data_IF_995640515915
#
_entry.id   IF_995640515915
#
_cell.length_a   1.000
_cell.length_b   1.000
_cell.length_c   1.000
_cell.angle_alpha   90.00
_cell.angle_beta   90.00
_cell.angle_gamma   90.00
#
_symmetry.space_group_name_H-M   'P 1'
#
loop_
_entity.id
_entity.type
_entity.pdbx_description
1 polymer ?
#
# COMPACT_ATOMS: atom_id res chain seq x y z
N UNK A 1 3.98 19.24 -7.81
CA UNK A 1 3.97 18.39 -8.46
C UNK A 1 3.85 16.68 -8.28
N UNK A 2 3.13 15.74 -8.49
CA UNK A 2 2.84 14.32 -8.17
C UNK A 2 3.80 14.23 -7.95
N UNK A 3 4.79 13.30 -6.73
CA UNK A 3 5.46 12.57 -6.48
C UNK A 3 5.65 11.27 -6.32
N UNK A 4 6.25 10.39 -7.15
CA UNK A 4 5.92 8.42 -6.72
C UNK A 4 6.81 8.29 -5.89
N UNK A 5 6.95 7.69 -4.87
CA UNK A 5 8.12 6.92 -4.24
C UNK A 5 8.06 5.59 -4.18
N UNK A 6 8.95 4.80 -4.70
CA UNK A 6 8.92 3.02 -4.77
C UNK A 6 9.63 2.50 -4.13
N UNK A 7 9.25 1.75 -2.94
CA UNK A 7 10.04 1.11 -1.80
C UNK A 7 10.41 -0.06 -2.87
N UNK A 8 11.61 -0.50 -2.45
CA UNK A 8 12.23 -1.57 -2.70
C UNK A 8 12.06 -2.67 -1.39
N UNK A 9 11.74 -3.93 -1.62
CA UNK A 9 11.55 -4.35 -0.52
C UNK A 9 12.69 -5.44 -0.16
N UNK A 10 13.34 -5.35 1.28
CA UNK A 10 13.98 -6.06 1.21
C UNK A 10 13.87 -7.62 1.04
N UNK A 11 15.03 -8.79 0.55
CA UNK A 11 15.03 -10.02 0.41
C UNK A 11 14.50 -10.72 1.57
N UNK A 12 13.58 -11.58 1.32
CA UNK A 12 13.06 -11.95 2.58
C UNK A 12 13.47 -13.17 2.88
N UNK A 13 14.06 -12.87 4.15
CA UNK A 13 14.76 -14.68 4.83
C UNK A 13 14.23 -15.42 4.32
N UNK A 14 14.63 -16.62 3.84
CA UNK A 14 14.66 -17.58 3.98
C UNK A 14 14.42 -19.07 5.34
N UNK A 15 14.90 -18.34 6.31
CA UNK A 15 14.74 -18.78 7.33
C UNK A 15 14.02 -18.06 8.50
N UNK A 16 12.85 -16.91 7.87
CA UNK A 16 11.68 -16.60 8.49
C UNK A 16 10.48 -18.16 8.52
N UNK A 17 10.82 -18.81 8.79
CA UNK A 17 10.00 -19.98 9.37
C UNK A 17 9.11 -19.60 10.00
N UNK A 18 7.89 -19.36 9.04
CA UNK A 18 6.35 -19.07 9.86
C UNK A 18 6.58 -19.45 11.02
N UNK A 19 6.29 -18.99 12.23
CA UNK A 19 5.78 -19.75 13.19
C UNK A 19 4.83 -20.24 12.82
N UNK A 20 4.72 -22.16 12.80
CA UNK A 20 3.70 -22.27 12.49
C UNK A 20 2.38 -22.54 13.43
N UNK A 21 2.32 -21.61 14.26
CA UNK A 21 1.49 -21.71 15.24
C UNK A 21 0.30 -20.45 15.64
N UNK A 22 0.01 -19.75 14.19
CA UNK A 22 -1.02 -19.08 13.82
C UNK A 22 -2.07 -19.96 13.20
N UNK A 23 -3.29 -20.34 13.71
CA UNK A 23 -4.11 -21.25 13.10
C UNK A 23 -5.00 -20.45 11.37
N UNK A 24 -4.24 -19.62 11.55
CA UNK A 24 -5.14 -18.60 10.41
C UNK A 24 -4.28 -18.72 8.96
N UNK A 25 -3.32 -19.68 9.23
CA UNK A 25 -2.74 -19.97 7.50
C UNK A 25 -3.63 -20.57 6.53
N UNK A 26 -4.45 -20.21 6.08
CA UNK A 26 -4.51 -20.74 5.03
C UNK A 26 -5.15 -20.23 3.59
N UNK A 27 -4.30 -19.08 3.64
CA UNK A 27 -4.38 -18.23 2.57
C UNK A 27 -2.60 -18.29 2.43
N UNK A 28 -2.66 -18.57 0.71
CA UNK A 28 -0.85 -18.56 0.04
C UNK A 28 -0.28 -17.33 0.80
N UNK A 29 -0.40 -16.97 1.69
CA UNK A 29 0.23 -15.70 1.79
C UNK A 29 2.08 -15.74 1.75
N UNK A 30 2.22 -15.08 0.75
CA UNK A 30 3.62 -14.73 0.45
C UNK A 30 4.17 -13.94 0.83
N UNK A 31 5.39 -14.26 1.83
CA UNK A 31 5.48 -13.21 2.98
C UNK A 31 6.05 -12.02 2.66
N UNK A 32 6.69 -11.59 1.12
CA UNK A 32 7.19 -10.71 0.65
C UNK A 32 5.31 -9.56 0.60
N UNK A 33 4.63 -10.30 0.17
CA UNK A 33 2.93 -9.55 0.40
C UNK A 33 2.74 -8.86 1.68
N UNK A 34 3.19 -9.82 2.67
CA UNK A 34 2.33 -9.57 3.92
C UNK A 34 3.39 -8.76 4.57
N UNK A 35 4.34 -8.26 4.18
CA UNK A 35 5.29 -7.10 4.92
C UNK A 35 5.20 -6.22 4.03
N UNK A 36 4.70 -5.82 2.39
CA UNK A 36 4.22 -5.15 2.16
C UNK A 36 2.86 -4.52 2.43
N UNK A 37 2.06 -5.45 3.26
CA UNK A 37 0.48 -4.96 3.11
C UNK A 37 0.73 -4.28 5.31
N UNK A 38 1.67 -4.71 6.04
CA UNK A 38 2.24 -3.94 7.40
C UNK A 38 2.90 -2.95 6.75
N UNK A 39 3.69 -2.49 5.86
CA UNK A 39 4.25 -1.51 5.41
C UNK A 39 3.28 -0.30 5.12
N UNK A 40 2.69 -0.92 4.03
CA UNK A 40 1.46 -0.25 4.00
C UNK A 40 0.35 0.74 5.00
N UNK A 41 0.43 -0.24 5.95
CA UNK A 41 -0.46 0.19 7.04
C UNK A 41 0.04 1.53 7.86
N UNK A 42 1.35 1.12 8.52
CA UNK A 42 2.39 1.76 8.98
C UNK A 42 2.92 3.24 8.14
N UNK A 43 2.78 3.27 7.24
CA UNK A 43 2.79 4.74 6.06
C UNK A 43 1.37 4.96 6.28
N UNK A 44 0.53 4.78 6.37
CA UNK A 44 -0.87 4.94 6.02
C UNK A 44 -1.41 5.66 7.90
N UNK A 45 -0.45 4.95 9.13
CA UNK A 45 -0.87 5.69 10.29
C UNK A 45 -0.03 6.64 10.29
N UNK A 46 1.22 6.62 10.04
CA UNK A 46 2.24 7.98 9.55
C UNK A 46 1.32 9.38 8.95
N UNK A 47 0.61 8.79 8.03
CA UNK A 47 0.30 9.72 6.96
C UNK A 47 -0.85 10.58 8.04
N UNK A 48 -1.56 9.47 8.51
CA UNK A 48 -2.86 10.31 9.39
C UNK A 48 -2.25 10.90 10.68
N UNK A 49 -1.50 10.28 11.07
CA UNK A 49 -1.02 11.28 12.34
C UNK A 49 -0.32 12.68 11.96
N UNK A 50 -0.12 12.66 10.32
CA UNK A 50 0.79 13.78 9.94
C UNK A 50 -0.94 15.02 9.26
N UNK A 51 -1.86 14.33 9.61
CA UNK A 51 -3.53 15.07 9.27
C UNK A 51 -3.61 15.13 7.89
N UNK A 52 -2.90 14.01 7.06
CA UNK A 52 -2.61 13.87 5.61
C UNK A 52 -3.79 12.63 5.73
N UNK A 53 -4.63 12.71 4.57
CA UNK A 53 -5.86 11.79 4.11
C UNK A 53 -5.24 10.72 3.23
N UNK A 54 -5.77 9.78 3.03
CA UNK A 54 -4.72 8.26 2.79
C UNK A 54 -6.09 7.79 1.62
N UNK A 55 -5.37 7.55 0.60
CA UNK A 55 -6.16 6.01 -0.59
C UNK A 55 -5.59 5.26 -0.49
N UNK A 56 -5.88 3.99 -0.23
CA UNK A 56 -4.87 2.73 -0.30
C UNK A 56 -5.97 2.00 -2.09
N UNK A 57 -5.47 2.01 -2.45
CA UNK A 57 -5.84 1.25 -3.86
C UNK A 57 -5.06 -0.23 -4.20
N UNK A 58 -6.31 -1.46 -3.82
CA UNK A 58 -6.01 -2.60 -3.89
C UNK A 58 -5.94 -3.53 -5.28
N UNK A 59 -5.67 -4.18 -5.35
CA UNK A 59 -5.71 -5.05 -7.06
C UNK A 59 -7.00 -5.51 -6.91
N UNK A 60 -7.62 -6.07 -5.76
CA UNK A 60 -8.92 -6.91 -5.68
C UNK A 60 -9.67 -6.46 -4.45
N UNK A 61 -11.00 -7.11 -4.25
CA UNK A 61 -11.76 -7.15 -3.32
C UNK A 61 -10.82 -7.84 -2.18
N UNK A 62 -10.79 -9.08 -2.17
CA UNK A 62 -10.02 -10.11 -1.10
C UNK A 62 -8.33 -9.09 -0.85
N UNK A 63 -7.70 -8.57 -1.54
CA UNK A 63 -6.71 -7.61 -0.74
C UNK A 63 -7.19 -6.53 -0.14
N UNK A 64 -8.05 -5.95 -0.50
CA UNK A 64 -9.36 -4.70 0.24
C UNK A 64 -9.72 -5.41 1.55
N UNK A 65 -10.09 -6.34 1.66
CA UNK A 65 -10.82 -6.52 2.91
C UNK A 65 -9.35 -6.90 3.98
N UNK A 66 -8.08 -8.03 3.63
CA UNK A 66 -6.87 -8.01 3.90
C UNK A 66 -6.69 -7.05 4.77
N UNK A 67 -6.54 -5.61 3.78
CA UNK A 67 -5.99 -4.45 4.61
C UNK A 67 -6.45 -3.76 5.70
N UNK A 68 -8.46 -4.00 5.37
CA UNK A 68 -8.72 -3.25 6.14
C UNK A 68 -8.79 -3.71 7.59
N UNK A 69 -9.18 -5.60 7.46
CA UNK A 69 -8.71 -6.42 8.92
C UNK A 69 -7.23 -5.71 9.52
N UNK A 70 -6.08 -6.06 8.41
CA UNK A 70 -4.80 -5.58 9.03
C UNK A 70 -4.48 -4.18 9.47
N UNK A 71 -5.61 -3.32 9.28
CA UNK A 71 -5.31 -1.62 9.82
C UNK A 71 -6.04 -1.88 10.82
N UNK A 72 -6.81 -2.91 11.84
CA UNK A 72 -7.18 -3.05 13.26
C UNK A 72 -6.72 -3.69 14.10
N UNK A 73 -5.66 -4.49 13.42
CA UNK A 73 -4.90 -5.57 14.37
C UNK A 73 -3.09 -4.89 13.93
N UNK A 74 -2.62 -4.38 13.00
CA UNK A 74 -1.34 -4.07 12.45
C UNK A 74 -0.68 -3.61 13.97
N UNK A 75 -0.74 -2.94 14.94
CA UNK A 75 -0.51 -2.14 15.82
C UNK A 75 -1.65 -2.01 17.30
N UNK A 76 -1.39 -3.03 18.03
CA UNK A 76 -2.79 -2.71 18.98
C UNK A 76 -2.55 -1.48 19.79
N UNK A 77 -2.03 -0.72 19.94
CA UNK A 77 -2.32 0.69 20.48
C UNK A 77 -2.30 1.70 19.68
N UNK A 78 -2.52 1.37 18.12
CA UNK A 78 -2.86 2.19 17.22
C UNK A 78 -4.07 2.33 17.27
N UNK A 79 -4.67 3.21 16.47
CA UNK A 79 -6.24 3.55 16.14
C UNK A 79 -6.30 4.17 14.87
N UNK A 80 -6.34 3.68 13.76
CA UNK A 80 -6.48 4.44 12.21
C UNK A 80 -7.83 4.19 11.82
N UNK A 81 -8.55 5.55 11.75
CA UNK A 81 -9.75 5.30 10.86
C UNK A 81 -9.95 5.10 9.75
N UNK A 82 -10.60 4.75 9.33
CA UNK A 82 -10.69 3.87 8.31
C UNK A 82 -11.83 3.05 7.84
N UNK A 83 -12.28 2.96 6.48
CA UNK A 83 -13.52 2.07 5.69
C UNK A 83 -12.90 1.60 4.71
N UNK A 84 -13.47 0.84 3.79
CA UNK A 84 -13.51 0.50 2.39
C UNK A 84 -14.66 1.24 1.84
N UNK A 85 -14.38 1.57 0.73
CA UNK A 85 -14.85 2.33 -0.47
C UNK A 85 -16.55 2.30 -0.40
N UNK A 86 -16.93 2.86 -0.17
CA UNK A 86 -18.35 2.58 -0.26
C UNK A 86 -19.80 2.32 1.28
N UNK A 87 -18.58 1.91 1.87
CA UNK A 87 -19.06 2.12 3.29
C UNK A 87 -18.02 3.06 4.31
N UNK A 88 -18.70 2.92 5.74
CA UNK A 88 -18.43 4.24 6.61
C UNK A 88 -18.98 5.87 6.25
N UNK A 89 -18.94 6.49 6.66
CA UNK A 89 -19.55 7.85 7.08
C UNK A 89 -19.18 9.05 6.18
N UNK A 90 -20.80 9.62 5.28
CA UNK A 90 -20.65 10.22 4.31
C UNK A 90 -19.29 11.15 4.04
N UNK A 91 -18.87 11.46 5.33
CA UNK A 91 -17.91 12.31 5.25
C UNK A 91 -16.45 11.61 5.14
N UNK A 92 -16.46 10.58 4.53
CA UNK A 92 -15.36 10.20 4.69
C UNK A 92 -14.61 9.67 5.82
N UNK A 93 -13.75 8.26 5.89
CA UNK A 93 -12.44 8.36 7.07
C UNK A 93 -11.56 8.97 6.73
N UNK A 94 -10.00 9.05 7.26
CA UNK A 94 -9.00 9.64 6.78
C UNK A 94 -8.19 8.89 6.20
N UNK A 95 -8.06 7.15 6.19
CA UNK A 95 -8.27 6.21 5.38
C UNK A 95 -9.08 5.48 4.63
N UNK A 96 -8.96 5.46 3.32
CA UNK A 96 -9.79 5.24 2.39
C UNK A 96 -9.27 3.55 1.57
N UNK A 97 -10.03 2.52 1.66
CA UNK A 97 -9.21 1.57 1.09
C UNK A 97 -10.21 0.84 -0.40
N UNK A 98 -10.11 0.77 -1.27
CA UNK A 98 -10.97 0.84 -2.39
C UNK A 98 -9.87 -0.29 -3.78
N UNK A 99 -10.55 -0.87 -4.59
CA UNK A 99 -9.91 -1.79 -5.79
C UNK A 99 -10.47 -1.39 -6.94
N UNK A 100 -11.37 -0.39 -7.33
CA UNK A 100 -11.85 0.26 -8.62
C UNK A 100 -11.08 1.04 -9.21
N UNK A 101 -11.63 1.47 -10.57
CA UNK A 101 -10.71 2.33 -11.30
C UNK A 101 -11.01 3.71 -11.24
N UNK A 102 -12.54 4.15 -10.21
CA UNK A 102 -13.06 5.19 -10.03
C UNK A 102 -11.88 6.19 -9.06
N UNK A 103 -11.22 5.35 -8.26
CA UNK A 103 -10.64 5.87 -6.98
C UNK A 103 -11.60 6.35 -5.73
N UNK A 104 -11.08 7.36 -4.92
CA UNK A 104 -10.95 7.86 -4.46
C UNK A 104 -12.10 8.76 -3.98
N UNK A 105 -13.46 9.11 -3.68
CA UNK A 105 -14.88 9.62 -3.53
C UNK A 105 -14.12 11.25 -3.51
N UNK A 106 -13.18 11.32 -2.02
CA UNK A 106 -12.76 12.84 -1.95
C UNK A 106 -11.30 13.01 -2.13
N UNK A 107 -10.80 14.23 -2.89
CA UNK A 107 -9.75 14.36 -3.04
C UNK A 107 -8.85 14.15 -1.78
N UNK A 108 -7.55 13.50 -1.81
CA UNK A 108 -6.69 13.08 -0.74
C UNK A 108 -5.21 13.36 -1.39
N UNK A 109 -4.28 13.59 -0.31
CA UNK A 109 -2.95 13.85 -0.37
C UNK A 109 -1.90 12.58 -0.78
N UNK A 110 -2.53 11.83 -0.76
CA UNK A 110 -1.54 10.49 -0.12
C UNK A 110 -2.23 8.63 -0.75
N UNK A 111 -1.82 8.44 -1.77
CA UNK A 111 -1.98 7.55 -2.60
C UNK A 111 -1.06 6.45 -2.08
N UNK A 112 -1.37 5.22 -1.78
CA UNK A 112 -0.67 4.22 -1.41
C UNK A 112 -1.41 2.95 -2.60
N UNK A 113 -0.37 2.66 -3.50
CA UNK A 113 -0.27 1.34 -4.61
C UNK A 113 -0.64 0.24 -4.48
N UNK A 114 -1.17 -0.80 -4.01
CA UNK A 114 -1.01 -2.22 -3.74
C UNK A 114 -1.08 -3.00 -5.26
N UNK A 115 -1.75 -2.28 -6.17
CA UNK A 115 -2.29 -3.24 -7.28
C UNK A 115 -1.12 -3.54 -8.32
N UNK A 116 -1.29 -4.68 -8.94
CA UNK A 116 0.00 -4.29 -10.58
C UNK A 116 0.09 -3.64 -11.19
N UNK A 117 -1.17 -2.34 -11.66
CA UNK A 117 -0.79 -1.17 -12.72
C UNK A 117 -0.93 -0.09 -11.59
N UNK A 118 -0.05 1.06 -12.40
CA UNK A 118 -1.00 2.39 -11.77
C UNK A 118 -2.20 2.16 -11.75
N UNK A 119 -3.00 3.53 -10.79
CA UNK A 119 -4.20 3.67 -11.24
C UNK A 119 -4.39 4.78 -12.16
N UNK A 120 -5.57 5.02 -12.97
CA UNK A 120 -5.56 5.70 -13.68
C UNK A 120 -5.75 7.18 -13.13
N UNK A 121 -6.26 6.91 -11.63
CA UNK A 121 -6.28 8.52 -11.76
C UNK A 121 -4.72 9.11 -10.42
N UNK A 122 -3.97 8.39 -10.13
CA UNK A 122 -2.77 8.55 -9.77
C UNK A 122 -2.10 10.18 -9.51
N UNK A 123 -2.08 10.58 -11.11
CA UNK A 123 -1.90 12.05 -10.63
C UNK A 123 -2.76 13.27 -9.94
N UNK A 124 -4.20 12.15 -9.86
CA UNK A 124 -5.07 13.49 -8.60
C UNK A 124 -4.48 13.42 -7.05
N UNK A 125 -3.11 12.67 -6.29
CA UNK A 125 -2.89 12.71 -5.62
C UNK A 125 -1.25 13.24 -5.59
N UNK A 126 -1.17 14.44 -3.93
CA UNK A 126 0.20 14.74 -4.13
C UNK A 126 1.40 13.58 -4.33
N UNK A 127 1.31 12.54 -3.45
CA UNK A 127 2.07 11.41 -3.08
C UNK A 127 1.56 10.41 -3.26
N UNK A 128 2.84 9.71 -4.12
CA UNK A 128 1.80 8.25 -3.81
C UNK A 128 3.47 7.33 -3.57
N UNK A 129 2.78 6.48 -2.94
CA UNK A 129 3.76 4.82 -2.66
C UNK A 129 3.55 4.11 -3.01
N UNK A 130 4.64 3.26 -3.91
CA UNK A 130 4.21 2.18 -4.10
C UNK A 130 5.36 1.15 -3.80
N UNK A 131 5.39 -0.38 -3.48
CA UNK A 131 6.33 -1.37 -3.46
C UNK A 131 6.48 -1.91 -4.42
N UNK A 132 7.90 -2.73 -4.56
CA UNK A 132 8.47 -3.52 -5.56
C UNK A 132 8.75 -4.67 -4.41
N UNK A 133 8.03 -5.95 -4.28
CA UNK A 133 8.80 -7.25 -3.50
C UNK A 133 10.32 -7.63 -4.41
N UNK A 134 10.65 -8.29 -3.75
CA UNK A 134 12.47 -8.75 -3.83
C UNK A 134 12.13 -9.94 -4.87
N UNK A 135 11.56 -10.24 -5.93
CA UNK A 135 11.43 -11.14 -6.56
C UNK A 135 11.41 -11.08 -8.30
N UNK A 136 11.61 -11.83 -9.09
CA UNK A 136 11.71 -11.09 -10.45
C UNK A 136 10.89 -10.95 -11.10
N UNK A 137 9.66 -11.79 -10.48
CA UNK A 137 8.35 -11.48 -11.08
C UNK A 137 7.51 -10.47 -10.93
N UNK A 138 7.66 -9.52 -9.22
CA UNK A 138 7.22 -8.56 -9.00
C UNK A 138 7.93 -7.23 -9.33
N UNK A 139 9.41 -7.39 -9.62
CA UNK A 139 10.04 -6.31 -10.59
C UNK A 139 9.91 -6.53 -11.78
N UNK A 140 9.52 -7.15 -12.92
CA UNK A 140 8.74 -7.10 -13.75
C UNK A 140 7.91 -6.56 -13.56
N UNK A 141 6.66 -6.90 -13.00
CA UNK A 141 5.71 -6.00 -12.82
C UNK A 141 5.74 -4.55 -12.59
N UNK A 142 6.63 -4.47 -11.55
CA UNK A 142 6.94 -3.32 -10.89
C UNK A 142 7.55 -1.98 -12.28
N UNK A 143 8.49 -2.49 -13.03
CA UNK A 143 9.36 -1.82 -13.83
C UNK A 143 7.77 -1.20 -14.89
N UNK A 144 6.57 -2.17 -15.33
CA UNK A 144 5.69 -1.51 -15.97
C UNK A 144 4.83 -0.80 -15.14
N UNK A 145 4.81 -0.43 -13.94
CA UNK A 145 4.30 0.40 -12.72
C UNK A 145 4.90 1.83 -13.33
N UNK A 146 6.44 1.56 -13.26
CA UNK A 146 7.36 2.40 -13.34
C UNK A 146 7.01 3.36 -15.00
N UNK A 147 7.02 2.70 -16.22
CA UNK A 147 6.87 3.35 -17.20
C UNK A 147 5.80 4.01 -17.14
N UNK A 148 4.58 3.48 -16.59
CA UNK A 148 3.02 3.84 -16.73
C UNK A 148 3.23 5.17 -15.98
N UNK A 149 3.51 5.24 -14.48
CA UNK A 149 3.98 6.67 -14.15
C UNK A 149 4.52 7.50 -14.38
N UNK A 150 5.88 7.29 -15.19
CA UNK A 150 6.49 7.79 -15.71
C UNK A 150 6.07 8.50 -17.05
N UNK A 151 5.08 7.93 -17.54
CA UNK A 151 4.18 8.21 -19.07
C UNK A 151 3.19 9.16 -18.71
N UNK A 152 2.93 9.79 -17.22
CA UNK A 152 2.21 10.65 -16.03
C UNK A 152 2.84 11.91 -16.26
N UNK A 153 3.96 11.87 -16.60
CA UNK A 153 4.61 13.16 -15.84
C UNK A 153 5.16 13.37 -14.90
N UNK A 154 4.73 12.20 -13.68
CA UNK A 154 5.44 12.13 -12.21
C UNK A 154 6.39 12.75 -12.13
N UNK A 155 7.23 12.83 -11.03
CA UNK A 155 8.40 12.76 -10.52
C UNK A 155 8.76 11.59 -9.53
N UNK A 156 9.66 10.75 -10.52
CA UNK A 156 9.91 9.13 -9.81
C UNK A 156 11.06 8.86 -8.52
N UNK A 157 10.98 8.66 -8.04
CA UNK A 157 12.06 8.36 -6.27
C UNK A 157 12.05 6.89 -6.32
N UNK A 158 13.16 6.26 -5.54
CA UNK A 158 13.15 4.99 -5.45
C UNK A 158 14.12 5.02 -4.08
N UNK A 159 13.77 4.06 -2.86
CA UNK A 159 14.51 4.02 -1.57
C UNK A 159 14.37 2.09 -1.12
N UNK A 160 15.66 1.82 -1.22
CA UNK A 160 15.74 0.56 -0.76
C UNK A 160 15.76 0.74 0.63
N UNK A 161 14.78 -0.45 1.24
CA UNK A 161 14.65 -0.68 2.54
C UNK A 161 15.88 -1.45 3.33
N UNK A 162 16.77 -2.32 2.71
CA UNK A 162 17.93 -3.20 2.59
C UNK A 162 18.94 -2.09 3.16
N UNK A 163 18.88 -1.12 2.48
CA UNK A 163 20.19 -0.60 2.66
C UNK A 163 20.01 1.41 3.05
N UNK A 164 18.48 1.32 3.15
CA UNK A 164 18.07 2.60 3.72
C UNK A 164 16.48 2.44 4.48
N UNK A 165 16.83 1.22 5.40
CA UNK A 165 15.20 1.36 6.28
C UNK A 165 14.31 2.85 6.58
N UNK A 166 13.09 2.27 7.09
CA UNK A 166 12.24 3.64 7.53
C UNK A 166 12.91 3.03 8.99
N UNK A 167 12.87 4.67 9.70
CA UNK A 167 12.71 5.16 10.73
C UNK A 167 11.59 4.80 11.65
#
# INVERSE_FOLDING_TARGET
MTQVLFYLMPPVASTAKAKADSPVATVNTNPALCEMHLLACQLAQQAFVKQQWVYIHCQDKQQAHAIDELLWQFEPSAFVPHNLKGEGPMTGSPVEIGFDRLGANKSRQVLINLADQAPPFAVNFGHIIDFVANDDQHKAVARERYRQYRGLGVNLQTQDLATHPLN
#
